data_IF_873825391770
#
_entry.id   IF_873825391770
#
_cell.length_a   1.000
_cell.length_b   1.000
_cell.length_c   1.000
_cell.angle_alpha   90.00
_cell.angle_beta   90.00
_cell.angle_gamma   90.00
#
_symmetry.space_group_name_H-M   'P 1'
#
loop_
_entity.id
_entity.type
_entity.pdbx_description
1 polymer ?
#
# COMPACT_ATOMS: atom_id res chain seq x y z
N UNK A 1 -11.17 17.39 13.82
CA UNK A 1 -10.82 18.75 12.55
C UNK A 1 -9.36 18.86 12.19
N UNK A 2 -9.18 19.64 10.99
CA UNK A 2 -7.71 19.10 10.63
C UNK A 2 -7.24 21.09 11.35
N UNK A 3 -5.67 21.02 11.69
CA UNK A 3 -4.77 21.70 12.14
C UNK A 3 -4.66 22.87 11.04
N UNK A 4 -4.92 24.12 11.39
CA UNK A 4 -4.60 25.29 10.93
C UNK A 4 -3.93 25.12 9.49
N UNK A 5 -2.84 24.54 9.92
CA UNK A 5 -1.31 24.78 9.35
C UNK A 5 -1.14 23.67 8.38
N UNK A 6 -2.14 22.53 8.63
CA UNK A 6 -2.71 21.46 7.64
C UNK A 6 -2.22 21.95 5.98
N UNK A 7 -2.08 20.68 5.38
CA UNK A 7 -1.84 21.37 3.48
C UNK A 7 -3.09 21.24 2.77
N UNK A 8 -3.95 20.86 3.58
CA UNK A 8 -5.43 21.02 2.99
C UNK A 8 -6.29 22.06 3.06
N UNK A 9 -5.85 22.39 4.58
CA UNK A 9 -6.06 24.04 5.21
C UNK A 9 -5.59 25.15 4.30
N UNK A 10 -4.61 24.97 3.73
CA UNK A 10 -3.57 26.18 3.44
C UNK A 10 -3.93 26.14 1.86
N UNK A 11 -4.54 25.06 1.07
CA UNK A 11 -5.01 25.00 -0.33
C UNK A 11 -6.24 25.27 -0.68
N UNK A 12 -7.06 24.86 0.34
CA UNK A 12 -8.19 25.36 0.02
C UNK A 12 -8.51 27.19 0.62
N UNK A 13 -7.69 27.72 1.47
CA UNK A 13 -7.80 28.96 1.11
C UNK A 13 -7.07 29.69 0.09
N UNK A 14 -6.28 28.97 -0.60
CA UNK A 14 -5.65 29.65 -1.91
C UNK A 14 -6.20 29.87 -2.98
N UNK A 15 -7.36 28.49 -3.27
CA UNK A 15 -8.38 28.55 -3.81
C UNK A 15 -9.36 29.32 -3.46
N UNK A 16 -10.14 29.80 -2.22
CA UNK A 16 -11.13 30.13 -1.91
C UNK A 16 -10.72 31.91 -2.17
N UNK A 17 -9.01 31.93 -2.30
CA UNK A 17 -8.64 33.46 -2.39
C UNK A 17 -9.10 34.07 -4.59
N UNK A 18 -8.51 32.89 -5.11
CA UNK A 18 -8.50 32.58 -6.27
C UNK A 18 -9.90 33.53 -7.28
N UNK A 19 -10.24 32.50 -6.03
CA UNK A 19 -12.44 32.54 -6.90
C UNK A 19 -12.85 33.87 -6.01
N UNK A 20 -12.44 34.41 -4.88
CA UNK A 20 -12.51 35.80 -4.78
C UNK A 20 -11.74 36.80 -5.76
N UNK A 21 -11.09 36.51 -6.53
CA UNK A 21 -10.19 37.20 -7.52
C UNK A 21 -10.83 37.43 -8.77
N UNK A 22 -12.05 36.68 -8.70
CA UNK A 22 -12.84 36.44 -10.58
C UNK A 22 -12.27 35.43 -10.60
N UNK A 23 -10.89 34.81 -10.88
CA UNK A 23 -11.04 33.23 -11.56
C UNK A 23 -12.10 32.38 -11.60
N UNK A 24 -11.61 31.63 -12.82
CA UNK A 24 -13.09 30.78 -13.20
C UNK A 24 -12.68 29.56 -12.06
N UNK A 25 -13.43 28.49 -11.57
CA UNK A 25 -13.71 27.34 -10.96
C UNK A 25 -12.97 26.62 -11.66
N UNK A 26 -12.46 26.55 -12.98
CA UNK A 26 -12.01 25.45 -13.96
C UNK A 26 -10.43 25.93 -13.25
N UNK A 27 -9.77 27.24 -14.22
CA UNK A 27 -8.51 27.34 -13.78
C UNK A 27 -8.55 27.25 -12.62
N UNK A 28 -9.05 27.50 -11.51
CA UNK A 28 -8.36 27.05 -9.95
C UNK A 28 -8.56 25.43 -9.48
N UNK A 29 -9.82 25.06 -10.25
CA UNK A 29 -8.72 23.43 -10.26
C UNK A 29 -8.14 22.46 -10.60
N UNK A 30 -7.68 23.28 -11.80
CA UNK A 30 -6.71 23.03 -12.89
C UNK A 30 -4.80 23.48 -12.29
N UNK A 31 -4.90 25.08 -11.60
CA UNK A 31 -3.63 25.16 -10.91
C UNK A 31 -4.03 24.07 -9.83
N UNK A 32 -4.39 23.75 -8.77
CA UNK A 32 -4.78 22.72 -7.59
C UNK A 32 -4.15 21.06 -8.20
N UNK A 33 -5.10 20.80 -9.27
CA UNK A 33 -4.51 19.92 -10.05
C UNK A 33 -2.79 19.66 -10.63
N UNK A 34 -2.70 20.61 -10.69
CA UNK A 34 -1.17 20.93 -11.33
C UNK A 34 -0.34 21.03 -10.12
N UNK A 35 -0.24 21.58 -9.14
CA UNK A 35 0.46 21.73 -7.55
C UNK A 35 0.00 21.01 -6.85
N UNK A 36 -1.00 20.05 -6.70
CA UNK A 36 -1.12 18.70 -5.80
C UNK A 36 -0.15 17.33 -6.37
N UNK A 37 -0.23 16.85 -7.68
CA UNK A 37 0.35 15.71 -7.80
C UNK A 37 -0.43 14.73 -7.40
N UNK A 38 -1.32 14.75 -6.90
CA UNK A 38 -2.00 13.74 -7.07
C UNK A 38 -3.82 13.32 -7.73
N UNK A 39 -2.84 12.07 -8.24
CA UNK A 39 -3.63 11.29 -9.91
C UNK A 39 -5.03 11.55 -9.52
N UNK A 40 -5.85 11.66 -8.79
CA UNK A 40 -7.22 11.28 -8.32
C UNK A 40 -7.88 12.90 -8.39
N UNK A 41 -6.96 13.73 -7.87
CA UNK A 41 -7.28 14.86 -8.25
C UNK A 41 -7.11 15.21 -9.61
N UNK A 42 -6.43 15.45 -10.64
CA UNK A 42 -5.92 15.14 -11.63
C UNK A 42 -7.29 14.82 -12.62
N UNK A 43 -7.65 13.33 -12.70
CA UNK A 43 -8.58 13.09 -13.13
C UNK A 43 -10.31 13.62 -12.34
N UNK A 44 -10.28 14.09 -11.41
CA UNK A 44 -11.17 14.71 -11.01
C UNK A 44 -11.50 15.85 -11.50
N UNK A 45 -10.36 16.75 -11.77
CA UNK A 45 -10.73 18.41 -12.27
C UNK A 45 -10.75 17.75 -14.07
N UNK A 46 -10.37 17.12 -14.47
CA UNK A 46 -10.29 16.60 -16.19
C UNK A 46 -11.98 16.52 -16.02
N UNK A 47 -12.25 15.44 -15.35
CA UNK A 47 -13.68 14.82 -15.69
C UNK A 47 -14.74 16.55 -15.76
N UNK A 48 -13.97 16.97 -14.35
CA UNK A 48 -15.40 18.06 -14.01
C UNK A 48 -15.11 19.32 -15.21
N UNK A 49 -13.87 19.83 -15.35
CA UNK A 49 -13.66 20.73 -16.84
C UNK A 49 -14.94 20.07 -18.37
N UNK A 50 -14.29 18.48 -18.65
CA UNK A 50 -15.02 18.03 -19.22
C UNK A 50 -16.78 18.00 -19.59
N UNK A 51 -17.29 17.39 -18.14
CA UNK A 51 -18.52 17.71 -17.90
C UNK A 51 -18.99 19.12 -17.89
N UNK A 52 -18.30 20.29 -17.66
CA UNK A 52 -18.92 21.94 -17.49
C UNK A 52 -19.00 22.00 -18.79
N UNK A 53 -18.20 21.27 -20.11
CA UNK A 53 -17.78 21.91 -21.61
C UNK A 53 -18.98 20.91 -22.40
N UNK A 54 -19.46 19.63 -21.77
CA UNK A 54 -20.29 18.93 -22.71
C UNK A 54 -22.36 19.10 -22.10
N UNK A 55 -22.24 19.80 -20.79
CA UNK A 55 -23.58 20.31 -20.78
C UNK A 55 -24.37 19.16 -20.17
N UNK A 56 -24.00 17.99 -19.63
CA UNK A 56 -24.40 16.71 -19.20
C UNK A 56 -24.78 17.59 -17.33
N UNK A 57 -25.23 16.41 -16.98
CA UNK A 57 -26.04 16.47 -15.07
C UNK A 57 -24.48 16.53 -14.57
N UNK A 58 -23.58 17.47 -13.98
CA UNK A 58 -22.82 17.64 -13.38
C UNK A 58 -22.81 17.20 -11.89
N UNK A 59 -24.07 17.31 -11.23
CA UNK A 59 -24.24 16.88 -9.87
C UNK A 59 -23.83 15.14 -10.32
N UNK A 60 -24.73 14.76 -11.47
CA UNK A 60 -24.76 12.68 -11.55
C UNK A 60 -23.17 12.63 -11.68
N UNK A 61 -22.21 13.50 -12.28
CA UNK A 61 -21.06 12.99 -12.76
C UNK A 61 -20.13 13.48 -11.42
N UNK A 62 -20.25 14.42 -11.12
CA UNK A 62 -18.83 14.68 -9.86
C UNK A 62 -19.16 13.73 -8.49
N UNK A 63 -20.64 13.49 -8.41
CA UNK A 63 -21.07 12.13 -7.22
C UNK A 63 -20.63 10.62 -7.92
N UNK A 64 -20.41 10.25 -9.03
CA UNK A 64 -20.14 9.16 -9.36
C UNK A 64 -18.31 9.15 -9.95
N UNK A 65 -18.08 10.40 -10.05
CA UNK A 65 -16.37 10.78 -9.60
C UNK A 65 -16.21 10.37 -8.16
N UNK A 66 -16.77 11.23 -7.58
CA UNK A 66 -16.79 10.53 -6.14
C UNK A 66 -16.85 9.53 -5.08
N UNK A 67 -17.73 8.79 -5.54
CA UNK A 67 -17.84 7.72 -5.32
C UNK A 67 -16.99 6.73 -5.89
N UNK A 68 -16.29 6.65 -6.94
CA UNK A 68 -15.14 6.09 -7.99
C UNK A 68 -13.87 6.20 -6.76
N UNK A 69 -13.29 7.21 -6.83
CA UNK A 69 -12.24 7.76 -5.56
C UNK A 69 -12.43 7.12 -4.00
N UNK A 70 -13.75 7.60 -3.43
CA UNK A 70 -14.05 6.46 -2.36
C UNK A 70 -13.64 5.25 -2.32
N UNK A 71 -14.13 4.48 -3.38
CA UNK A 71 -14.09 3.06 -3.69
C UNK A 71 -12.59 2.59 -3.78
N UNK A 72 -12.14 3.65 -4.70
CA UNK A 72 -10.53 3.29 -4.48
C UNK A 72 -9.67 3.40 -3.60
N UNK A 73 -10.02 4.51 -2.75
CA UNK A 73 -9.79 4.60 -1.21
C UNK A 73 -9.74 3.12 -0.16
N UNK A 74 -10.86 2.74 -0.52
CA UNK A 74 -11.46 1.47 0.89
C UNK A 74 -11.17 0.65 0.11
N UNK A 75 -10.54 0.55 -0.75
CA UNK A 75 -10.48 -0.97 -1.72
C UNK A 75 -8.77 -1.00 -0.97
N UNK A 76 -7.92 -0.04 -1.27
CA UNK A 76 -6.20 0.37 -1.00
C UNK A 76 -6.66 0.45 0.58
N UNK A 77 -7.20 0.76 1.52
CA UNK A 77 -7.21 0.27 2.63
C UNK A 77 -7.71 -0.88 3.56
N UNK A 78 -8.33 -1.83 2.53
CA UNK A 78 -8.44 -3.34 2.60
C UNK A 78 -7.35 -3.87 2.67
N UNK A 79 -7.15 -3.57 1.35
CA UNK A 79 -5.01 -4.17 0.49
C UNK A 79 -4.29 -4.13 1.86
N UNK A 80 -4.25 -2.89 2.45
CA UNK A 80 -3.15 -2.43 3.42
C UNK A 80 -3.76 -3.21 4.63
N UNK A 81 -4.82 -3.09 4.74
CA UNK A 81 -4.85 -4.10 6.34
C UNK A 81 -4.36 -5.76 5.92
N UNK A 82 -5.29 -6.20 4.63
CA UNK A 82 -4.75 -7.84 4.87
C UNK A 82 -2.92 -8.00 4.60
N UNK A 83 -2.61 -7.00 3.52
CA UNK A 83 -0.93 -6.79 3.66
C UNK A 83 -0.09 -7.12 5.30
N UNK A 84 -1.00 -6.03 5.91
CA UNK A 84 -0.14 -5.87 7.23
C UNK A 84 -0.57 -7.26 8.09
N UNK A 85 -2.16 -8.31 8.13
CA UNK A 85 -2.20 -9.35 8.48
C UNK A 85 -1.23 -10.43 7.95
N UNK A 86 -1.14 -10.69 6.47
CA UNK A 86 -0.36 -11.22 6.27
C UNK A 86 1.60 -11.22 6.38
N UNK A 87 1.91 -9.98 6.12
CA UNK A 87 3.24 -9.89 6.71
C UNK A 87 3.68 -10.38 8.39
N UNK A 88 2.30 -9.98 9.78
CA UNK A 88 2.53 -10.83 10.67
C UNK A 88 2.45 -12.56 10.47
N UNK A 89 1.65 -13.32 9.54
CA UNK A 89 1.96 -14.37 9.63
C UNK A 89 2.82 -15.17 8.73
N UNK A 90 3.27 -14.18 8.08
CA UNK A 90 4.79 -14.85 7.63
C UNK A 90 6.10 -14.46 8.64
N UNK A 91 6.15 -13.64 9.30
CA UNK A 91 7.06 -13.02 10.22
C UNK A 91 7.05 -14.06 11.35
N UNK A 92 5.79 -14.85 11.91
CA UNK A 92 5.84 -16.31 12.48
C UNK A 92 6.24 -17.05 12.13
N UNK A 93 5.48 -17.20 10.57
CA UNK A 93 6.34 -18.43 10.29
C UNK A 93 8.01 -18.49 9.65
N UNK A 94 8.23 -17.33 9.55
CA UNK A 94 9.84 -17.78 9.70
C UNK A 94 10.67 -18.33 11.29
N UNK A 95 9.97 -17.43 11.75
CA UNK A 95 10.36 -17.81 13.11
C UNK A 95 10.08 -19.61 13.64
N UNK A 96 9.12 -20.20 12.79
CA UNK A 96 8.81 -21.69 13.38
C UNK A 96 10.02 -22.65 13.01
N UNK A 97 10.66 -22.98 11.91
CA UNK A 97 12.08 -23.74 12.05
C UNK A 97 13.16 -23.46 12.85
N UNK A 98 13.20 -22.54 13.15
CA UNK A 98 14.10 -21.88 14.88
C UNK A 98 13.29 -22.11 15.91
N UNK A 99 12.59 -22.36 16.00
CA UNK A 99 11.54 -22.64 16.93
C UNK A 99 11.53 -24.56 17.32
N UNK A 100 11.24 -24.80 16.13
CA UNK A 100 11.25 -26.45 16.11
C UNK A 100 12.63 -27.13 16.27
N UNK A 101 13.85 -26.65 15.79
CA UNK A 101 15.14 -26.85 16.35
C UNK A 101 15.73 -26.66 17.38
N UNK A 102 14.85 -25.56 18.14
CA UNK A 102 15.30 -25.34 19.62
C UNK A 102 14.51 -26.32 20.37
N UNK A 103 13.34 -26.37 20.15
CA UNK A 103 12.22 -27.42 20.86
C UNK A 103 13.27 -28.69 21.07
N UNK A 104 13.31 -29.44 19.90
CA UNK A 104 14.39 -30.72 18.93
C UNK A 104 15.77 -31.27 20.43
N UNK A 105 16.27 -29.86 20.28
CA UNK A 105 17.48 -29.44 20.76
C UNK A 105 17.61 -29.87 22.66
N UNK A 106 16.51 -29.40 23.12
CA UNK A 106 16.13 -29.00 24.30
C UNK A 106 15.22 -30.23 25.02
N UNK A 107 14.54 -31.20 24.48
CA UNK A 107 13.44 -32.24 24.41
C UNK A 107 14.49 -33.63 24.22
N UNK A 108 15.01 -33.84 22.95
CA UNK A 108 15.94 -34.79 22.50
C UNK A 108 17.57 -34.62 22.02
N UNK A 109 18.23 -34.37 23.02
CA UNK A 109 19.28 -34.23 22.23
C UNK A 109 20.04 -35.77 21.89
N UNK A 110 20.80 -35.18 20.16
CA UNK A 110 20.98 -35.76 19.27
C UNK A 110 20.45 -36.68 18.36
N UNK A 111 18.87 -36.18 18.30
CA UNK A 111 18.12 -36.18 17.04
C UNK A 111 18.78 -35.65 16.05
N UNK A 112 19.47 -34.46 15.90
CA UNK A 112 20.27 -33.33 14.64
C UNK A 112 21.42 -33.81 14.50
N UNK A 113 21.92 -34.75 15.13
CA UNK A 113 23.09 -35.72 14.69
C UNK A 113 23.90 -36.13 13.33
N UNK A 114 22.69 -37.29 13.24
CA UNK A 114 22.39 -37.41 11.39
C UNK A 114 22.61 -36.51 10.54
N UNK A 115 21.51 -35.61 10.50
CA UNK A 115 22.12 -34.06 9.71
C UNK A 115 22.95 -33.44 9.71
N UNK A 116 23.66 -32.95 10.67
CA UNK A 116 25.09 -32.46 10.41
C UNK A 116 26.36 -32.96 10.42
N UNK A 117 26.61 -34.64 11.25
CA UNK A 117 27.50 -35.80 11.43
C UNK A 117 27.60 -36.37 9.60
N UNK A 118 27.03 -35.99 8.99
CA UNK A 118 27.29 -37.13 7.51
C UNK A 118 27.38 -35.55 6.75
N UNK A 119 28.30 -36.55 5.43
CA UNK A 119 28.46 -35.70 4.53
C UNK A 119 27.27 -35.52 3.14
N UNK A 120 26.17 -36.41 3.42
CA UNK A 120 24.70 -36.85 2.85
C UNK A 120 23.86 -35.80 3.78
N UNK A 121 24.09 -35.73 5.03
CA UNK A 121 23.58 -34.66 5.95
C UNK A 121 23.33 -33.31 5.89
N UNK A 122 24.90 -32.91 5.38
CA UNK A 122 25.24 -31.47 4.80
C UNK A 122 24.74 -30.65 3.66
N UNK A 123 24.90 -31.83 2.91
CA UNK A 123 24.21 -31.41 1.62
C UNK A 123 22.46 -31.09 1.25
N UNK A 124 22.00 -31.96 1.82
CA UNK A 124 20.26 -32.01 1.99
C UNK A 124 20.19 -30.76 2.88
N UNK A 125 20.95 -30.13 3.94
CA UNK A 125 20.68 -29.13 5.06
C UNK A 125 21.11 -28.31 4.05
N UNK A 126 21.94 -27.88 3.12
CA UNK A 126 22.28 -26.90 2.59
C UNK A 126 21.58 -26.17 1.48
N UNK A 127 20.52 -27.47 0.97
CA UNK A 127 19.97 -27.36 -0.30
C UNK A 127 18.24 -26.57 0.57
N UNK A 128 18.18 -27.43 1.80
CA UNK A 128 16.87 -26.65 2.54
C UNK A 128 17.19 -25.60 2.70
N UNK A 129 18.26 -24.71 3.19
CA UNK A 129 18.40 -23.64 3.95
C UNK A 129 18.49 -22.54 2.42
N UNK A 130 19.18 -23.40 0.92
CA UNK A 130 19.04 -22.17 -0.02
C UNK A 130 17.29 -22.20 -0.11
N UNK A 131 16.69 -23.29 -0.28
CA UNK A 131 15.19 -22.98 -1.01
C UNK A 131 14.15 -22.39 0.69
N UNK A 132 14.84 -22.42 1.80
CA UNK A 132 14.13 -21.38 2.47
C UNK A 132 14.31 -19.78 2.52
N UNK A 133 15.99 -19.56 2.17
CA UNK A 133 15.88 -18.20 1.77
C UNK A 133 15.61 -18.17 0.47
N UNK A 134 15.47 -18.41 -0.50
CA UNK A 134 14.88 -18.52 -2.15
C UNK A 134 12.88 -18.33 -1.59
N UNK A 135 11.97 -18.86 -0.61
CA UNK A 135 10.92 -18.73 -0.41
C UNK A 135 11.00 -17.57 0.54
N UNK A 136 11.75 -17.07 1.65
CA UNK A 136 12.20 -15.86 2.20
C UNK A 136 12.02 -14.41 1.68
N UNK A 137 12.68 -14.87 0.44
CA UNK A 137 13.04 -13.50 -0.57
C UNK A 137 11.60 -13.23 -1.55
N UNK A 138 11.06 -14.12 -1.46
CA UNK A 138 9.75 -14.27 -2.31
C UNK A 138 8.58 -13.52 -1.85
N UNK A 139 8.67 -14.03 -0.66
CA UNK A 139 7.56 -13.63 0.70
C UNK A 139 7.92 -12.27 1.09
N UNK A 140 8.75 -11.78 1.15
CA UNK A 140 9.15 -10.20 1.61
C UNK A 140 9.29 -9.71 0.03
N UNK A 141 9.63 -10.32 -1.16
CA UNK A 141 8.44 -8.89 -2.46
C UNK A 141 7.20 -8.96 -2.41
N UNK A 142 6.69 -10.14 -2.32
CA UNK A 142 4.76 -9.99 -2.22
C UNK A 142 4.74 -8.99 -1.03
N UNK A 143 5.07 -9.52 -0.11
CA UNK A 143 4.25 -8.50 0.96
C UNK A 143 5.07 -7.01 1.12
N UNK A 144 5.90 -6.75 0.39
CA UNK A 144 6.89 -5.43 0.26
C UNK A 144 6.21 -5.03 -0.75
N UNK A 145 4.93 -5.03 -2.32
CA UNK A 145 4.09 -4.65 -2.81
C UNK A 145 3.55 -3.09 -2.11
N UNK A 146 4.64 -2.50 -1.67
CA UNK A 146 4.18 -1.41 -1.52
C UNK A 146 3.33 -0.43 -2.17
N UNK A 147 2.26 0.19 -1.99
CA UNK A 147 1.13 0.90 -2.97
C UNK A 147 2.17 2.03 -3.04
#
# INVERSE_FOLDING_TARGET
MYEKDSYIVKEFEYMTRQLKNNQTIEDVFLDFSNRSKVEDICNFTEVFITAKRTGGDLIKIIRRTSNSISDKIEVKREIITLITAKKFESSIMNFIPLGIILYMWLFSPGFMDPLYGNIKGVVVMSAALVLYGVAYKISQKIIDIEV
#
